data_IF_040741875471
#
_entry.id   IF_040741875471
#
_cell.length_a   1.000
_cell.length_b   1.000
_cell.length_c   1.000
_cell.angle_alpha   90.00
_cell.angle_beta   90.00
_cell.angle_gamma   90.00
#
_symmetry.space_group_name_H-M   'P 1'
#
loop_
_entity.id
_entity.type
_entity.pdbx_description
1 polymer ?
#
# COMPACT_ATOMS: atom_id res chain seq x y z
N UNK A 1 -25.28 22.89 -36.35
CA UNK A 1 -25.95 21.95 -36.81
C UNK A 1 -25.48 20.56 -36.69
N UNK A 2 -25.81 19.96 -35.44
CA UNK A 2 -25.34 18.37 -35.58
C UNK A 2 -26.32 18.11 -34.21
N UNK A 3 -27.35 17.01 -34.65
CA UNK A 3 -28.73 17.04 -33.86
C UNK A 3 -27.94 15.71 -33.06
N UNK A 4 -28.18 15.91 -31.44
CA UNK A 4 -28.00 14.92 -30.56
C UNK A 4 -29.53 14.28 -29.92
N UNK A 5 -29.81 13.07 -30.83
CA UNK A 5 -30.73 12.33 -30.10
C UNK A 5 -30.96 11.84 -28.51
N UNK A 6 -31.42 12.51 -27.96
CA UNK A 6 -31.72 11.68 -26.06
C UNK A 6 -32.43 10.36 -26.72
N UNK A 7 -31.93 9.50 -26.35
CA UNK A 7 -33.10 8.36 -26.03
C UNK A 7 -32.96 8.18 -24.29
N UNK A 8 -34.05 8.60 -24.17
CA UNK A 8 -35.13 8.46 -22.76
C UNK A 8 -35.49 6.79 -22.75
N UNK A 9 -34.40 6.04 -22.34
CA UNK A 9 -35.31 4.71 -22.11
C UNK A 9 -35.73 5.08 -20.65
N UNK A 10 -36.89 4.48 -21.09
CA UNK A 10 -37.14 4.56 -18.96
C UNK A 10 -37.05 3.03 -18.58
N UNK A 11 -36.23 2.76 -18.19
CA UNK A 11 -36.47 1.51 -17.38
C UNK A 11 -36.75 1.88 -16.15
N UNK A 12 -37.75 0.89 -16.15
CA UNK A 12 -38.55 0.84 -14.56
C UNK A 12 -37.86 -0.28 -13.83
N UNK A 13 -37.12 0.81 -12.98
CA UNK A 13 -36.48 -0.33 -11.66
C UNK A 13 -37.33 -1.07 -10.44
N UNK A 14 -37.42 -2.23 -11.11
CA UNK A 14 -38.01 -2.80 -9.96
C UNK A 14 -36.96 -3.57 -8.78
N UNK A 15 -36.91 -3.09 -7.77
CA UNK A 15 -36.16 -3.26 -7.03
C UNK A 15 -36.86 -5.23 -6.22
N UNK A 16 -36.00 -5.81 -6.82
CA UNK A 16 -36.08 -6.83 -6.62
C UNK A 16 -34.41 -6.86 -5.55
N UNK A 17 -35.16 -7.06 -4.09
CA UNK A 17 -34.25 -7.03 -3.04
C UNK A 17 -33.86 -8.69 -3.05
N UNK A 18 -32.71 -8.67 -3.64
CA UNK A 18 -32.18 -10.20 -4.11
C UNK A 18 -32.02 -10.29 -2.38
N UNK A 19 -32.16 -11.01 -1.59
CA UNK A 19 -31.62 -11.03 -0.49
C UNK A 19 -30.74 -11.94 -1.07
N UNK A 20 -29.30 -12.22 -0.69
CA UNK A 20 -28.50 -13.00 -1.43
C UNK A 20 -28.21 -14.28 0.00
N UNK A 21 -28.88 -15.11 -0.81
CA UNK A 21 -28.73 -16.24 0.51
C UNK A 21 -27.55 -16.85 0.48
N UNK A 22 -26.81 -16.48 1.63
CA UNK A 22 -25.97 -17.12 1.79
C UNK A 22 -25.45 -18.48 1.55
N UNK A 23 -24.52 -19.19 0.85
CA UNK A 23 -23.94 -20.24 -0.14
C UNK A 23 -24.28 -21.23 1.43
N UNK A 24 -24.74 -22.30 1.52
CA UNK A 24 -24.50 -23.06 2.73
C UNK A 24 -22.74 -22.78 2.77
N UNK A 25 -21.61 -22.99 3.76
CA UNK A 25 -20.59 -23.26 4.01
C UNK A 25 -20.41 -24.69 4.24
N UNK A 26 -19.72 -25.14 2.92
CA UNK A 26 -19.52 -26.51 2.98
C UNK A 26 -18.91 -27.58 4.69
N UNK A 27 -19.12 -28.98 4.53
CA UNK A 27 -18.48 -29.42 5.41
C UNK A 27 -17.09 -29.15 6.13
N UNK A 28 -16.52 -28.97 4.88
CA UNK A 28 -15.16 -28.55 4.80
C UNK A 28 -14.26 -27.24 5.74
N UNK A 29 -14.99 -26.21 5.08
CA UNK A 29 -15.04 -24.62 5.68
C UNK A 29 -15.83 -25.14 7.10
N UNK A 30 -16.97 -25.42 7.47
CA UNK A 30 -17.34 -26.19 8.95
C UNK A 30 -16.41 -26.81 10.26
N UNK A 31 -15.49 -27.26 9.67
CA UNK A 31 -14.63 -27.20 10.40
C UNK A 31 -13.75 -26.67 10.67
N UNK A 32 -13.16 -25.17 10.04
CA UNK A 32 -12.24 -24.48 10.59
C UNK A 32 -13.09 -23.98 11.59
N UNK A 33 -12.10 -24.00 12.65
CA UNK A 33 -12.90 -23.03 14.01
C UNK A 33 -12.12 -22.09 14.26
N UNK A 34 -10.60 -21.71 13.47
CA UNK A 34 -9.79 -20.14 14.21
C UNK A 34 -9.25 -20.13 12.53
N UNK A 35 -9.52 -18.97 12.50
CA UNK A 35 -8.41 -18.13 11.13
C UNK A 35 -7.69 -17.43 11.66
N UNK A 36 -6.73 -17.74 11.14
CA UNK A 36 -5.02 -16.70 11.72
C UNK A 36 -4.73 -16.25 10.16
N UNK A 37 -4.68 -14.97 10.67
CA UNK A 37 -4.48 -14.36 9.39
C UNK A 37 -3.40 -13.31 9.50
N UNK A 38 -1.93 -13.68 9.21
CA UNK A 38 -0.85 -13.01 9.27
C UNK A 38 -0.59 -12.40 7.93
N UNK A 39 -0.58 -10.80 8.18
CA UNK A 39 -0.45 -9.58 7.57
C UNK A 39 0.99 -9.66 7.04
N UNK A 40 1.71 -9.77 5.96
CA UNK A 40 3.00 -9.88 5.69
C UNK A 40 2.68 -7.95 4.81
N UNK A 41 4.14 -7.73 4.69
CA UNK A 41 4.36 -5.90 4.33
C UNK A 41 5.32 -6.23 2.68
N UNK A 42 4.55 -5.05 2.05
CA UNK A 42 6.07 -4.27 1.40
C UNK A 42 6.52 -5.30 0.34
N UNK A 43 5.99 -6.24 -0.04
CA UNK A 43 6.91 -7.32 -1.70
C UNK A 43 5.30 -7.64 -2.31
N UNK A 44 5.68 -7.45 -3.55
CA UNK A 44 4.93 -8.09 -4.83
C UNK A 44 5.20 -9.64 -4.46
N UNK A 45 4.15 -10.00 -5.26
CA UNK A 45 4.06 -11.68 -5.85
C UNK A 45 5.64 -11.83 -6.54
N UNK A 46 5.75 -11.13 -7.65
CA UNK A 46 6.95 -11.20 -8.25
C UNK A 46 7.93 -11.14 -7.77
N UNK A 47 8.04 -10.37 -6.70
CA UNK A 47 9.30 -10.29 -5.99
C UNK A 47 9.94 -11.53 -5.38
N UNK A 48 8.88 -12.33 -4.99
CA UNK A 48 9.50 -13.02 -3.87
C UNK A 48 9.59 -14.66 -4.51
N UNK A 49 8.16 -14.97 -5.36
CA UNK A 49 7.21 -16.03 -5.83
C UNK A 49 7.46 -15.95 -7.07
N UNK A 50 8.15 -14.95 -7.67
CA UNK A 50 7.85 -15.15 -9.14
C UNK A 50 8.31 -16.32 -9.91
N UNK A 51 9.50 -17.18 -9.16
CA UNK A 51 9.85 -18.14 -10.12
C UNK A 51 9.81 -19.69 -9.30
N UNK A 52 8.43 -19.26 -8.80
CA UNK A 52 7.71 -20.39 -8.15
C UNK A 52 7.14 -21.42 -8.98
N UNK A 53 7.79 -22.56 -8.94
CA UNK A 53 7.15 -23.81 -9.86
C UNK A 53 5.97 -23.81 -9.90
N UNK A 54 5.44 -23.62 -11.55
CA UNK A 54 4.29 -23.39 -12.39
C UNK A 54 3.16 -22.21 -11.80
N UNK A 55 3.97 -21.22 -11.08
CA UNK A 55 3.08 -19.79 -11.12
C UNK A 55 3.53 -18.78 -12.16
N UNK A 56 1.98 -17.93 -12.09
CA UNK A 56 2.15 -17.11 -13.39
C UNK A 56 2.91 -16.03 -13.10
N UNK A 57 3.91 -16.28 -12.87
CA UNK A 57 5.43 -15.02 -13.07
C UNK A 57 6.20 -15.05 -13.41
N UNK A 58 7.72 -14.33 -12.98
CA UNK A 58 8.65 -14.11 -13.82
C UNK A 58 9.30 -14.93 -15.07
N UNK A 59 9.02 -16.17 -15.18
CA UNK A 59 8.94 -16.87 -16.33
C UNK A 59 8.23 -17.17 -17.44
N UNK A 60 6.96 -16.64 -17.18
CA UNK A 60 5.63 -16.70 -18.09
C UNK A 60 5.91 -15.22 -18.91
N UNK A 61 6.25 -14.07 -17.92
CA UNK A 61 6.78 -12.42 -18.65
C UNK A 61 6.85 -12.53 -20.10
N UNK A 62 6.13 -11.73 -21.05
CA UNK A 62 6.91 -11.80 -22.45
C UNK A 62 7.61 -10.35 -22.63
N UNK A 63 8.17 -10.19 -23.73
CA UNK A 63 9.34 -8.85 -23.66
C UNK A 63 8.62 -7.96 -23.74
N UNK A 64 7.62 -8.11 -24.14
CA UNK A 64 6.52 -6.89 -24.06
C UNK A 64 6.01 -6.32 -22.26
N UNK A 65 5.63 -7.68 -21.69
CA UNK A 65 5.49 -6.91 -20.42
C UNK A 65 6.50 -6.91 -19.36
N UNK A 66 7.91 -7.27 -19.89
CA UNK A 66 9.19 -7.08 -19.26
C UNK A 66 9.50 -5.60 -19.54
N UNK A 67 9.54 -5.00 -20.92
CA UNK A 67 9.70 -3.71 -21.44
C UNK A 67 9.22 -2.66 -20.58
N UNK A 68 10.40 -2.14 -19.89
CA UNK A 68 10.00 -0.54 -19.28
C UNK A 68 10.48 0.92 -20.68
N UNK A 69 9.13 2.21 -19.85
CA UNK A 69 8.98 2.77 -21.03
C UNK A 69 9.44 4.41 -19.98
N UNK A 70 10.19 5.20 -20.46
CA UNK A 70 10.45 6.45 -20.00
C UNK A 70 8.72 6.98 -20.00
N UNK A 71 8.86 8.53 -19.59
CA UNK A 71 7.72 9.39 -19.37
C UNK A 71 7.13 9.66 -20.82
N UNK A 72 7.77 9.81 -21.59
CA UNK A 72 7.34 10.43 -23.29
C UNK A 72 6.99 8.85 -23.64
N UNK A 73 7.10 7.80 -23.29
CA UNK A 73 6.60 6.85 -23.86
C UNK A 73 7.59 6.00 -24.79
N UNK A 74 8.61 6.36 -24.91
CA UNK A 74 9.73 5.97 -25.39
C UNK A 74 10.29 4.48 -24.34
N UNK A 75 10.87 3.65 -24.95
CA UNK A 75 11.45 2.04 -24.75
C UNK A 75 12.52 2.87 -24.29
N UNK A 76 12.97 2.62 -23.00
CA UNK A 76 14.19 2.86 -22.03
C UNK A 76 15.34 1.67 -22.61
N UNK A 77 16.73 2.09 -22.82
CA UNK A 77 17.20 1.59 -23.14
C UNK A 77 18.49 1.09 -22.39
N UNK A 78 18.09 1.22 -21.26
CA UNK A 78 18.40 0.49 -19.96
C UNK A 78 17.61 0.68 -18.86
N UNK A 79 17.83 0.10 -17.59
CA UNK A 79 17.03 0.88 -16.34
C UNK A 79 17.62 1.38 -15.73
N UNK A 80 16.63 2.73 -15.37
CA UNK A 80 17.49 3.54 -14.51
C UNK A 80 17.96 3.47 -13.54
N UNK A 81 19.20 4.04 -13.16
CA UNK A 81 20.22 3.56 -11.70
C UNK A 81 18.74 3.25 -10.66
N UNK A 82 19.18 2.61 -9.36
CA UNK A 82 18.47 2.38 -8.16
C UNK A 82 18.93 3.82 -7.77
N UNK A 83 18.14 4.28 -7.62
CA UNK A 83 18.06 5.49 -6.59
C UNK A 83 18.71 5.45 -4.90
N UNK A 84 19.16 6.36 -4.25
CA UNK A 84 19.82 6.34 -2.97
C UNK A 84 18.59 7.08 -2.28
N UNK A 85 18.17 6.01 -1.06
CA UNK A 85 17.17 6.44 -0.46
C UNK A 85 17.59 7.91 0.42
N UNK A 86 18.64 8.25 0.34
CA UNK A 86 19.46 9.55 1.24
C UNK A 86 19.32 10.57 0.41
N UNK A 87 18.97 10.47 -0.93
CA UNK A 87 19.06 11.61 -2.14
C UNK A 87 20.27 11.80 -2.42
N UNK A 88 21.37 10.91 -2.46
CA UNK A 88 22.83 11.53 -3.15
C UNK A 88 23.20 10.11 -3.86
N UNK A 89 22.60 10.62 -5.15
CA UNK A 89 23.42 9.85 -6.58
C UNK A 89 22.27 8.07 -6.59
N UNK A 90 23.11 7.47 -6.85
CA UNK A 90 22.78 5.89 -7.12
C UNK A 90 23.64 5.33 -6.09
N UNK A 91 22.43 3.99 -5.85
CA UNK A 91 22.98 3.12 -4.79
C UNK A 91 24.31 2.06 -5.66
N UNK A 92 25.20 2.17 -5.62
CA UNK A 92 26.54 1.63 -5.86
C UNK A 92 26.27 0.21 -6.07
N UNK A 93 25.85 -0.84 -4.79
CA UNK A 93 25.86 -1.87 -5.03
C UNK A 93 24.36 -2.91 -5.86
N UNK A 94 24.55 -2.09 -6.76
CA UNK A 94 23.29 -2.82 -7.85
C UNK A 94 24.43 -2.20 -9.32
N UNK A 95 25.41 -1.42 -9.38
CA UNK A 95 26.29 -1.01 -10.63
C UNK A 95 24.87 0.41 -11.23
N UNK A 96 25.44 0.48 -12.81
CA UNK A 96 25.06 1.33 -13.42
C UNK A 96 24.41 1.11 -14.66
N UNK A 97 24.49 -0.19 -14.81
CA UNK A 97 23.97 -0.67 -16.31
C UNK A 97 22.80 -1.86 -16.47
N UNK A 98 21.56 -1.71 -15.48
CA UNK A 98 20.94 -2.80 -15.54
C UNK A 98 19.97 -2.95 -16.69
N UNK A 99 20.00 -4.15 -17.79
CA UNK A 99 19.51 -4.25 -18.54
C UNK A 99 17.88 -3.76 -18.47
N UNK A 100 17.22 -3.20 -19.52
CA UNK A 100 15.80 -2.94 -19.16
C UNK A 100 14.82 -4.37 -19.08
N UNK A 101 14.80 -4.58 -17.88
CA UNK A 101 13.51 -5.58 -17.72
C UNK A 101 13.78 -6.30 -16.27
N UNK A 102 13.08 -7.29 -15.68
CA UNK A 102 13.05 -7.76 -14.33
C UNK A 102 14.53 -8.19 -14.02
N UNK A 103 15.40 -8.51 -13.33
CA UNK A 103 16.74 -8.89 -12.73
C UNK A 103 16.89 -9.22 -10.99
N UNK A 104 17.62 -10.05 -10.79
CA UNK A 104 17.32 -10.89 -9.48
C UNK A 104 18.92 -9.83 -9.25
N UNK A 105 17.86 -9.74 -7.84
CA UNK A 105 18.36 -8.74 -6.64
C UNK A 105 19.97 -9.55 -6.07
N UNK A 106 19.44 -10.82 -5.93
CA UNK A 106 20.30 -11.87 -4.92
C UNK A 106 21.71 -12.31 -6.10
N UNK A 107 21.82 -11.92 -7.48
CA UNK A 107 22.64 -12.57 -7.71
C UNK A 107 23.28 -11.78 -8.63
N UNK A 108 24.17 -11.30 -9.75
CA UNK A 108 24.91 -10.44 -10.94
C UNK A 108 23.78 -9.55 -10.92
N UNK A 109 24.37 -8.05 -11.17
CA UNK A 109 25.39 -7.44 -10.91
C UNK A 109 25.47 -7.75 -8.98
N UNK A 110 23.81 -7.35 -8.28
CA UNK A 110 23.77 -7.15 -7.29
C UNK A 110 24.07 -7.86 -5.93
N UNK A 111 24.27 -9.36 -6.07
CA UNK A 111 24.61 -10.31 -5.39
C UNK A 111 23.85 -9.98 -3.89
N UNK A 112 23.04 -9.21 -3.58
CA UNK A 112 22.50 -8.69 -2.08
C UNK A 112 21.68 -9.87 -1.62
N UNK A 113 21.58 -10.30 -0.35
CA UNK A 113 20.75 -11.28 0.04
C UNK A 113 19.53 -10.70 0.73
N UNK A 114 18.42 -11.28 0.58
CA UNK A 114 17.33 -10.94 1.23
C UNK A 114 17.31 -10.65 2.70
N UNK A 115 18.11 -10.74 3.57
CA UNK A 115 18.39 -10.20 4.59
C UNK A 115 18.89 -8.85 4.61
N UNK A 116 19.51 -8.60 3.74
CA UNK A 116 20.10 -7.04 3.71
C UNK A 116 19.32 -6.31 3.58
N UNK A 117 18.93 -5.36 4.23
CA UNK A 117 17.96 -4.07 3.92
C UNK A 117 18.06 -3.40 2.38
N UNK A 118 17.72 -2.74 1.05
CA UNK A 118 17.10 -2.48 0.03
C UNK A 118 16.41 -1.12 0.81
N UNK A 119 16.64 -0.45 -0.27
CA UNK A 119 15.62 0.96 0.05
C UNK A 119 13.92 0.39 0.05
N UNK A 120 12.99 1.51 0.28
CA UNK A 120 11.95 0.72 0.09
C UNK A 120 11.43 1.48 -1.39
N UNK A 121 10.64 0.91 -2.03
CA UNK A 121 9.96 1.17 -3.22
C UNK A 121 8.85 1.94 -2.67
N UNK A 122 8.29 2.71 -3.86
CA UNK A 122 7.39 3.48 -4.00
C UNK A 122 6.08 2.71 -3.80
N UNK A 123 5.30 2.99 -3.27
CA UNK A 123 3.68 2.17 -3.02
C UNK A 123 2.56 3.25 -2.55
N UNK A 124 2.94 4.39 -3.25
CA UNK A 124 1.34 5.21 -3.12
C UNK A 124 0.40 5.28 -3.98
N UNK A 125 -0.97 5.25 -3.80
CA UNK A 125 -2.16 5.12 -4.28
C UNK A 125 -1.95 6.32 -6.11
N UNK A 126 -1.53 7.01 -6.35
CA UNK A 126 -1.74 7.54 -7.58
C UNK A 126 -0.13 7.40 -8.07
N UNK A 127 0.50 7.24 -7.94
CA UNK A 127 1.93 6.15 -8.50
C UNK A 127 1.63 4.89 -8.54
N UNK A 128 0.95 4.00 -7.80
CA UNK A 128 1.18 2.45 -8.65
C UNK A 128 -0.07 2.84 -9.41
N UNK A 129 -0.81 3.64 -9.84
CA UNK A 129 -2.03 3.78 -10.97
C UNK A 129 -1.28 4.06 -11.75
N UNK A 130 -0.12 4.72 -11.94
CA UNK A 130 0.86 5.27 -12.89
C UNK A 130 2.00 4.06 -13.16
N UNK A 131 2.22 3.34 -12.26
CA UNK A 131 3.37 2.65 -12.67
C UNK A 131 2.31 1.07 -13.48
N UNK A 132 0.96 1.32 -13.00
CA UNK A 132 -0.05 0.21 -14.04
C UNK A 132 0.15 0.67 -15.38
N UNK A 133 0.01 1.78 -15.58
CA UNK A 133 -0.14 2.64 -17.16
C UNK A 133 -0.92 1.78 -18.16
N UNK A 134 -2.57 1.89 -16.94
CA UNK A 134 -3.92 1.28 -17.84
C UNK A 134 -3.53 -0.14 -18.07
N UNK A 135 -3.15 -1.02 -17.42
CA UNK A 135 -2.75 -2.20 -17.47
C UNK A 135 -1.90 -2.51 -18.50
N UNK A 136 -0.47 -1.96 -19.15
CA UNK A 136 0.38 -2.23 -19.86
C UNK A 136 1.81 -2.71 -18.62
N UNK A 137 1.83 -1.90 -17.77
CA UNK A 137 2.50 -2.48 -16.52
C UNK A 137 4.13 -2.11 -16.88
N UNK A 138 4.29 -0.93 -17.38
CA UNK A 138 5.53 -0.56 -18.34
C UNK A 138 6.20 0.93 -17.89
N UNK A 139 5.64 1.29 -16.70
CA UNK A 139 6.35 2.44 -16.16
C UNK A 139 6.57 2.48 -14.52
N UNK A 140 6.88 0.90 -14.10
CA UNK A 140 7.42 0.91 -12.80
C UNK A 140 8.45 1.47 -12.53
N UNK A 141 9.74 1.63 -13.22
CA UNK A 141 11.00 1.93 -13.50
C UNK A 141 11.11 3.83 -13.24
N UNK A 142 10.08 4.03 -14.46
CA UNK A 142 10.00 5.45 -14.47
C UNK A 142 9.29 6.05 -13.37
N UNK A 143 8.06 5.86 -12.52
CA UNK A 143 7.36 6.34 -11.54
C UNK A 143 7.94 6.26 -9.94
N UNK A 144 9.27 4.99 -10.08
CA UNK A 144 9.44 5.13 -9.29
C UNK A 144 10.74 5.83 -8.62
N UNK A 145 10.67 6.23 -6.92
CA UNK A 145 11.85 7.31 -6.69
C UNK A 145 12.93 6.23 -6.20
N UNK A 146 13.07 4.70 -6.36
CA UNK A 146 13.79 3.76 -6.44
C UNK A 146 14.56 3.25 -7.59
N UNK A 147 13.95 3.93 -8.81
CA UNK A 147 14.19 3.76 -10.17
C UNK A 147 13.96 2.48 -10.28
N UNK A 148 15.05 1.48 -10.55
CA UNK A 148 15.43 0.23 -11.40
C UNK A 148 15.20 -0.76 -10.71
N UNK A 149 14.99 -0.23 -9.58
CA UNK A 149 15.02 -1.54 -8.05
C UNK A 149 13.50 -2.26 -8.30
N UNK A 150 12.53 -1.53 -8.38
CA UNK A 150 11.09 -1.82 -8.66
C UNK A 150 10.81 -2.61 -9.68
N UNK A 151 11.65 -3.42 -10.62
CA UNK A 151 12.31 -4.51 -11.52
C UNK A 151 12.82 -5.40 -10.92
N UNK A 152 13.27 -5.20 -9.87
CA UNK A 152 14.17 -6.92 -8.96
C UNK A 152 13.32 -7.38 -8.13
N UNK A 153 14.34 -8.50 -8.50
CA UNK A 153 13.09 -9.48 -7.52
C UNK A 153 13.92 -11.04 -7.15
N UNK A 154 13.84 -11.65 -5.79
CA UNK A 154 14.58 -12.46 -5.45
C UNK A 154 14.08 -13.69 -6.00
N UNK A 155 15.62 -14.74 -5.94
CA UNK A 155 14.95 -16.10 -6.47
C UNK A 155 14.02 -16.96 -5.33
N UNK A 156 13.88 -16.57 -4.40
CA UNK A 156 13.10 -17.11 -3.08
C UNK A 156 13.46 -18.50 -3.14
N UNK A 157 13.79 -19.20 -3.57
CA UNK A 157 13.55 -20.66 -2.83
C UNK A 157 13.87 -21.59 -1.76
N UNK A 158 14.69 -20.47 -1.17
CA UNK A 158 15.72 -21.31 -0.16
C UNK A 158 14.58 -20.54 1.17
N UNK A 159 13.72 -19.49 0.73
CA UNK A 159 12.58 -19.14 1.88
C UNK A 159 11.62 -19.97 2.89
N UNK A 160 11.52 -20.34 4.15
CA UNK A 160 10.94 -20.91 4.80
C UNK A 160 9.39 -21.20 4.27
N UNK A 161 8.72 -19.62 3.83
CA UNK A 161 7.53 -19.40 3.37
C UNK A 161 7.43 -20.41 1.81
N UNK A 162 8.48 -20.39 1.44
CA UNK A 162 8.58 -20.99 -0.16
C UNK A 162 8.36 -22.83 0.18
N UNK A 163 8.84 -23.28 1.41
CA UNK A 163 8.90 -24.47 1.62
C UNK A 163 7.29 -24.76 2.09
N UNK A 164 6.61 -24.17 2.69
CA UNK A 164 5.08 -23.84 2.67
C UNK A 164 4.18 -23.63 2.14
N UNK A 165 4.75 -22.40 0.99
CA UNK A 165 3.92 -22.74 -0.25
C UNK A 165 3.81 -23.99 -1.23
N UNK A 166 4.76 -24.61 -1.29
CA UNK A 166 4.15 -26.36 -1.68
C UNK A 166 3.96 -27.01 -1.03
N UNK A 167 4.21 -26.92 0.01
CA UNK A 167 2.87 -28.07 1.44
C UNK A 167 1.72 -27.60 1.29
N UNK A 168 1.49 -26.04 1.33
CA UNK A 168 0.14 -25.59 0.77
C UNK A 168 -0.89 -24.96 -0.20
N UNK A 169 -1.36 -24.65 -0.05
CA UNK A 169 -2.42 -23.68 -0.91
C UNK A 169 -1.53 -22.13 -1.36
N UNK A 170 -0.63 -22.22 -2.61
CA UNK A 170 -0.60 -20.17 -3.20
C UNK A 170 -1.26 -19.75 -3.98
N UNK A 171 -2.01 -18.60 -3.82
CA UNK A 171 -2.96 -18.12 -5.02
C UNK A 171 -1.91 -16.60 -6.02
N UNK A 172 -1.48 -17.15 -6.71
CA UNK A 172 -0.81 -16.69 -7.65
C UNK A 172 -1.75 -15.22 -8.38
N UNK A 173 -3.05 -15.33 -8.37
CA UNK A 173 -3.92 -14.34 -8.70
C UNK A 173 -4.63 -13.54 -7.19
N UNK A 174 -3.79 -13.40 -6.44
CA UNK A 174 -4.55 -12.75 -5.39
C UNK A 174 -4.14 -11.21 -5.30
N UNK A 175 -4.49 -10.11 -5.67
CA UNK A 175 -4.60 -8.45 -5.87
C UNK A 175 -4.97 -7.88 -4.51
N UNK A 176 -4.25 -7.01 -4.21
CA UNK A 176 -4.67 -6.05 -3.23
C UNK A 176 -5.96 -5.37 -2.96
N UNK A 177 -6.13 -5.02 -2.41
CA UNK A 177 -7.82 -4.78 -2.03
C UNK A 177 -7.87 -3.69 -2.81
N UNK A 178 -6.95 -2.54 -2.66
CA UNK A 178 -6.67 -1.18 -3.19
C UNK A 178 -5.40 -0.79 -3.76
N UNK A 179 -5.35 0.16 -4.45
CA UNK A 179 -4.06 0.96 -5.40
C UNK A 179 -3.85 1.36 -3.61
N UNK A 180 -2.34 1.88 -3.66
CA UNK A 180 -1.23 2.42 -2.56
C UNK A 180 -0.85 2.02 -1.65
N UNK A 181 -0.83 2.36 -0.74
CA UNK A 181 0.18 1.39 0.33
C UNK A 181 -0.63 1.02 1.65
N UNK A 182 0.80 0.52 3.05
CA UNK A 182 -0.19 -0.04 3.83
C UNK A 182 -1.18 0.34 4.72
N UNK A 183 -1.49 1.45 4.81
CA UNK A 183 -2.56 2.74 5.40
C UNK A 183 -3.66 2.34 4.99
N UNK A 184 -4.01 2.09 3.70
CA UNK A 184 -5.23 2.16 2.54
C UNK A 184 -5.51 0.80 3.03
N UNK A 185 -4.97 -0.50 2.20
CA UNK A 185 -4.53 -1.68 2.85
C UNK A 185 -5.33 -2.47 3.58
N UNK A 186 -4.90 -1.71 4.96
CA UNK A 186 -5.33 -2.59 6.48
C UNK A 186 -6.59 -1.85 6.75
N UNK A 187 -6.91 -0.56 6.42
CA UNK A 187 -8.44 -0.54 6.67
C UNK A 187 -9.17 -1.17 5.87
N UNK A 188 -8.76 -1.22 4.73
CA UNK A 188 -9.57 -2.52 3.69
C UNK A 188 -10.01 -3.76 4.29
N UNK A 189 -9.06 -3.98 4.86
CA UNK A 189 -8.77 -5.40 5.42
C UNK A 189 -10.10 -5.38 6.31
N UNK A 190 -10.17 -4.29 7.38
CA UNK A 190 -10.73 -3.80 8.28
C UNK A 190 -12.58 -3.93 8.04
N UNK A 191 -12.59 -2.92 7.06
CA UNK A 191 -13.91 -2.78 7.08
C UNK A 191 -14.46 -2.79 5.25
N UNK A 192 -13.80 -3.08 4.41
CA UNK A 192 -13.97 -3.30 3.00
C UNK A 192 -14.62 -1.82 2.45
N UNK A 193 -13.74 -0.92 2.86
CA UNK A 193 -13.97 0.61 3.02
C UNK A 193 -12.81 1.71 2.95
N UNK A 194 -12.80 2.63 1.79
CA UNK A 194 -12.09 3.78 2.15
C UNK A 194 -12.38 4.83 3.44
N UNK A 195 -11.32 5.08 4.07
CA UNK A 195 -11.56 5.90 5.09
C UNK A 195 -11.90 7.76 4.39
N UNK A 196 -11.96 8.59 5.01
CA UNK A 196 -12.47 10.12 4.41
C UNK A 196 -12.32 10.43 5.81
N UNK A 197 -11.68 11.87 5.14
CA UNK A 197 -11.62 13.13 5.96
C UNK A 197 -12.17 14.48 5.71
N UNK A 198 -13.72 14.57 5.45
CA UNK A 198 -14.46 16.24 5.38
C UNK A 198 -13.91 16.92 5.87
N UNK A 199 -13.70 17.72 4.90
CA UNK A 199 -13.11 19.65 5.60
C UNK A 199 -11.89 19.07 5.50
N UNK A 200 -11.58 18.25 4.91
CA UNK A 200 -9.73 18.17 5.09
C UNK A 200 -8.80 19.61 4.32
N UNK A 201 -8.15 19.76 5.07
CA UNK A 201 -7.06 21.47 4.36
C UNK A 201 -6.50 20.82 2.82
N UNK A 202 -6.49 21.59 1.97
CA UNK A 202 -6.08 21.62 0.60
C UNK A 202 -4.32 20.89 0.99
N UNK A 203 -3.84 21.33 1.80
CA UNK A 203 -2.77 21.28 1.89
C UNK A 203 -1.93 19.68 1.72
N UNK A 204 -3.61 18.61 2.35
CA UNK A 204 -3.24 16.98 2.63
C UNK A 204 -3.78 16.15 1.26
N UNK A 205 -4.06 17.19 0.12
CA UNK A 205 -4.71 16.81 -0.88
C UNK A 205 -3.65 16.82 -2.22
N UNK A 206 -3.50 15.53 -2.80
CA UNK A 206 -3.13 15.36 -4.15
C UNK A 206 -3.19 16.30 -5.00
N UNK A 207 -2.64 16.77 -6.08
CA UNK A 207 -2.46 17.78 -7.18
C UNK A 207 -2.64 17.26 -8.58
N UNK A 208 -3.74 16.75 -9.33
CA UNK A 208 -3.64 16.02 -10.15
C UNK A 208 -4.35 16.37 -11.26
N UNK A 209 -4.66 16.04 -12.57
CA UNK A 209 -5.17 16.71 -13.89
C UNK A 209 -6.12 16.31 -14.02
N UNK A 210 -6.78 16.85 -14.91
CA UNK A 210 -8.31 16.51 -15.72
C UNK A 210 -8.60 15.13 -15.94
N UNK A 211 -7.52 14.26 -16.09
CA UNK A 211 -7.74 12.76 -16.09
C UNK A 211 -7.15 11.84 -14.26
N UNK A 212 -6.83 12.66 -13.93
CA UNK A 212 -6.47 12.20 -12.41
C UNK A 212 -5.07 11.90 -11.91
N UNK A 213 -4.28 12.38 -12.94
CA UNK A 213 -3.36 11.77 -13.11
C UNK A 213 -2.22 12.84 -11.91
N UNK A 214 -1.17 12.39 -11.36
CA UNK A 214 -0.66 13.26 -10.66
C UNK A 214 0.43 14.63 -11.46
N UNK A 215 0.10 16.02 -10.68
CA UNK A 215 0.74 16.90 -11.67
C UNK A 215 2.34 16.54 -11.17
N UNK A 216 3.19 17.32 -12.24
CA UNK A 216 4.57 16.73 -11.82
C UNK A 216 5.20 18.60 -11.78
N UNK A 217 6.00 18.71 -11.08
CA UNK A 217 7.10 19.99 -10.88
C UNK A 217 7.77 20.42 -12.19
N UNK A 218 7.87 21.51 -12.55
CA UNK A 218 8.19 22.05 -13.70
C UNK A 218 9.42 21.88 -13.82
N UNK A 219 10.44 21.33 -13.02
CA UNK A 219 12.05 21.22 -12.72
C UNK A 219 11.96 19.12 -12.63
N UNK A 220 11.21 18.63 -12.66
CA UNK A 220 11.01 17.09 -12.67
C UNK A 220 12.16 16.93 -13.74
N UNK A 221 12.83 15.55 -13.67
CA UNK A 221 13.46 14.98 -14.49
C UNK A 221 12.69 14.96 -15.28
N UNK A 222 13.20 15.40 -17.19
CA UNK A 222 12.42 15.08 -18.55
C UNK A 222 12.13 13.29 -18.99
N UNK A 223 13.38 12.39 -17.87
CA UNK A 223 13.92 10.85 -18.10
C UNK A 223 14.28 10.34 -16.66
N UNK A 224 13.79 9.39 -16.60
CA UNK A 224 13.59 8.28 -15.87
C UNK A 224 15.63 8.23 -15.35
N UNK A 225 16.05 8.22 -16.51
CA UNK A 225 17.41 7.85 -16.07
C UNK A 225 18.26 9.00 -16.03
N UNK A 226 17.92 10.08 -15.79
CA UNK A 226 17.99 11.82 -15.27
C UNK A 226 17.83 11.35 -13.85
N UNK A 227 17.10 11.34 -12.92
CA UNK A 227 16.46 11.33 -11.92
C UNK A 227 15.12 10.87 -11.47
N UNK A 228 14.43 10.43 -10.19
CA UNK A 228 13.11 10.05 -9.82
C UNK A 228 12.52 11.45 -10.01
N UNK A 229 10.72 11.10 -10.83
CA UNK A 229 10.02 11.81 -10.94
C UNK A 229 10.01 13.05 -9.35
N UNK A 230 9.19 14.25 -9.76
CA UNK A 230 8.95 15.42 -9.19
C UNK A 230 8.06 15.22 -9.35
N UNK A 231 6.78 15.34 -7.83
CA UNK A 231 5.34 15.66 -7.76
C UNK A 231 5.56 16.81 -7.43
N UNK A 232 4.68 17.71 -7.81
CA UNK A 232 3.62 18.91 -7.63
C UNK A 232 3.65 18.82 -5.64
N UNK A 233 2.03 17.52 -5.71
CA UNK A 233 1.71 16.93 -4.60
C UNK A 233 1.50 15.79 -4.60
N UNK A 234 2.03 14.72 -4.53
CA UNK A 234 1.12 13.49 -4.19
C UNK A 234 0.77 13.23 -2.64
N UNK A 235 -0.68 13.80 -2.04
CA UNK A 235 -1.06 13.87 -0.87
C UNK A 235 -1.32 12.80 0.09
N UNK A 236 -1.52 12.98 1.36
CA UNK A 236 -2.70 11.97 1.72
C UNK A 236 -4.09 12.03 1.04
N UNK A 237 -4.55 12.35 0.30
CA UNK A 237 -6.15 12.11 0.00
C UNK A 237 -6.19 12.51 -1.09
N UNK A 238 -7.03 12.29 -2.02
CA UNK A 238 -7.49 12.62 -2.67
C UNK A 238 -8.13 14.32 -2.66
N UNK A 239 -8.40 14.73 -3.80
CA UNK A 239 -9.04 15.99 -4.78
C UNK A 239 -10.66 16.33 -3.51
N UNK A 240 -11.51 14.89 -3.57
CA UNK A 240 -12.50 14.74 -3.17
C UNK A 240 -12.74 14.16 -1.66
N UNK A 241 -11.34 14.01 -0.76
CA UNK A 241 -11.30 14.01 0.52
C UNK A 241 -11.64 12.26 1.12
N UNK A 242 -11.13 11.05 0.05
CA UNK A 242 -10.62 10.07 0.48
C UNK A 242 -8.89 10.04 1.03
N UNK A 243 -8.48 9.23 2.16
CA UNK A 243 -7.77 8.69 2.87
C UNK A 243 -7.20 7.77 2.29
N UNK A 244 -6.10 7.69 1.17
CA UNK A 244 -5.48 6.80 -0.09
C UNK A 244 -4.03 6.91 0.35
N UNK A 245 -3.38 7.86 1.08
CA UNK A 245 -2.04 7.71 1.45
C UNK A 245 -2.25 7.75 2.83
N UNK A 246 -0.69 7.72 3.36
CA UNK A 246 -0.62 7.36 5.05
C UNK A 246 -1.14 8.57 5.61
N UNK A 247 -2.26 8.45 6.78
CA UNK A 247 -2.67 9.75 7.77
C UNK A 247 -2.40 9.06 9.24
N UNK A 248 -1.98 9.53 10.16
CA UNK A 248 -2.03 8.90 11.56
C UNK A 248 -3.45 8.68 12.28
N UNK A 249 -3.09 7.76 12.89
CA UNK A 249 -4.66 7.35 13.81
C UNK A 249 -5.31 8.31 14.88
N UNK A 250 -6.29 8.95 14.97
CA UNK A 250 -6.78 10.20 15.96
C UNK A 250 -6.54 9.46 17.27
N UNK A 251 -6.25 8.15 17.67
CA UNK A 251 -5.95 7.64 19.24
C UNK A 251 -5.17 6.97 19.00
N UNK A 252 -4.11 7.02 20.07
CA UNK A 252 -2.75 6.77 20.48
C UNK A 252 -2.99 4.69 20.85
N UNK A 253 -1.71 4.46 20.19
CA UNK A 253 -0.77 5.02 19.68
C UNK A 253 -0.73 5.17 18.06
N UNK A 254 -0.54 6.49 18.25
CA UNK A 254 -0.29 7.45 16.60
C UNK A 254 1.20 7.92 16.92
N UNK A 255 1.56 7.71 15.10
CA UNK A 255 2.57 8.92 14.93
C UNK A 255 2.72 10.55 15.20
N UNK A 256 1.44 10.75 15.93
CA UNK A 256 1.26 11.86 16.44
C UNK A 256 0.93 12.30 18.09
N UNK A 257 1.83 13.16 18.30
CA UNK A 257 1.94 12.92 19.91
C UNK A 257 0.37 13.57 20.50
N UNK A 258 0.01 13.28 21.62
CA UNK A 258 -0.68 14.11 22.36
C UNK A 258 -0.39 15.82 22.39
N UNK A 259 -1.21 16.10 22.11
CA UNK A 259 -1.00 17.74 22.33
C UNK A 259 -0.52 18.18 23.98
N UNK A 260 0.02 19.15 24.08
CA UNK A 260 0.66 19.95 25.32
C UNK A 260 -0.59 20.17 26.52
N UNK A 261 -0.70 19.19 27.46
CA UNK A 261 -1.96 19.43 28.27
C UNK A 261 -3.29 19.11 28.12
N UNK A 262 -3.12 18.20 26.76
CA UNK A 262 -4.14 17.43 25.92
C UNK A 262 -4.65 15.83 26.40
N UNK A 263 -5.57 15.40 26.48
CA UNK A 263 -5.73 13.98 26.61
C UNK A 263 -4.64 13.03 26.31
N UNK A 264 -4.19 12.19 26.63
CA UNK A 264 -2.75 11.35 26.74
C UNK A 264 -3.29 10.15 25.54
N UNK A 265 -4.58 10.14 25.55
CA UNK A 265 -5.10 9.12 24.33
C UNK A 265 -5.33 9.41 22.95
N UNK A 266 -5.35 10.59 23.04
CA UNK A 266 -5.72 11.16 21.68
C UNK A 266 -4.44 11.51 20.86
N UNK A 267 -4.20 11.83 19.88
CA UNK A 267 -3.51 12.63 18.45
C UNK A 267 -3.57 13.94 18.43
N UNK A 268 -2.37 14.81 18.78
CA UNK A 268 -2.98 15.95 18.98
C UNK A 268 -3.72 16.56 17.78
N UNK A 269 -5.10 16.99 17.73
CA UNK A 269 -5.46 17.63 16.33
C UNK A 269 -5.31 19.05 15.71
N UNK A 270 -4.58 19.40 16.07
CA UNK A 270 -3.71 20.54 15.33
C UNK A 270 -2.54 20.14 14.43
N UNK A 271 -2.27 19.20 14.32
CA UNK A 271 -1.23 18.23 13.87
C UNK A 271 -2.39 17.20 12.30
N UNK A 272 -3.16 17.51 12.80
CA UNK A 272 -4.49 17.48 11.52
C UNK A 272 -4.32 15.12 11.25
N UNK A 273 -4.42 14.60 12.96
CA UNK A 273 -4.46 13.02 12.43
C UNK A 273 -5.89 12.82 11.66
N UNK A 274 -6.18 11.73 11.42
CA UNK A 274 -7.49 11.04 10.22
C UNK A 274 -8.32 11.21 11.69
N UNK A 275 -9.90 11.77 11.26
CA UNK A 275 -10.81 11.48 11.81
C UNK A 275 -11.24 10.44 12.16
N UNK A 276 -12.08 9.77 13.67
CA UNK A 276 -12.94 8.60 13.70
C UNK A 276 -13.19 8.19 12.45
N UNK A 277 -13.25 7.22 12.19
CA UNK A 277 -14.53 6.13 11.16
C UNK A 277 -15.35 5.61 12.25
N UNK A 278 -16.67 5.54 11.20
CA UNK A 278 -17.76 5.44 11.93
C UNK A 278 -18.31 4.11 11.08
N UNK A 279 -17.92 3.83 9.81
CA UNK A 279 -18.29 2.30 9.04
C UNK A 279 -17.89 1.43 9.80
N UNK A 280 -18.54 0.56 9.73
CA UNK A 280 -18.64 -1.02 10.52
C UNK A 280 -17.18 -1.75 9.70
N UNK A 281 -16.96 -2.47 10.64
CA UNK A 281 -15.96 -3.10 10.48
C UNK A 281 -16.16 -4.70 10.45
N UNK A 282 -15.13 -5.76 9.92
CA UNK A 282 -15.44 -6.98 10.02
C UNK A 282 -15.10 -7.38 11.42
N UNK A 283 -14.54 -6.52 12.33
CA UNK A 283 -14.90 -7.10 13.99
C UNK A 283 -15.78 -6.71 14.91
N UNK A 284 -16.53 -5.71 13.82
CA UNK A 284 -17.94 -5.24 14.46
C UNK A 284 -19.03 -6.38 14.41
N UNK A 285 -19.07 -7.22 12.69
CA UNK A 285 -19.68 -8.16 12.75
C UNK A 285 -19.15 -9.39 13.20
N UNK A 286 -18.11 -9.96 13.63
CA UNK A 286 -17.93 -10.85 14.34
C UNK A 286 -18.46 -10.92 15.85
N UNK A 287 -18.15 -9.70 16.32
CA UNK A 287 -18.75 -9.37 17.60
C UNK A 287 -20.29 -9.31 17.63
N UNK A 288 -21.21 -8.83 16.82
CA UNK A 288 -22.37 -9.03 16.87
C UNK A 288 -23.09 -10.10 16.70
N UNK A 289 -22.34 -11.64 16.19
CA UNK A 289 -21.90 -12.86 16.29
C UNK A 289 -21.54 -13.88 17.48
N UNK A 290 -21.28 -13.29 18.13
CA UNK A 290 -20.04 -13.61 19.27
C UNK A 290 -19.27 -14.26 19.54
N UNK A 291 -18.65 -14.13 18.07
CA UNK A 291 -17.75 -14.92 17.40
C UNK A 291 -16.12 -14.13 18.17
N UNK A 292 -15.34 -14.78 18.47
CA UNK A 292 -14.60 -14.40 19.45
C UNK A 292 -13.32 -13.75 18.20
N UNK A 293 -12.63 -12.43 18.27
CA UNK A 293 -11.67 -11.95 17.46
C UNK A 293 -10.81 -11.20 18.33
N UNK A 294 -9.33 -11.05 17.69
CA UNK A 294 -8.83 -9.95 18.16
C UNK A 294 -7.45 -9.67 16.99
N UNK A 295 -7.13 -8.43 16.93
CA UNK A 295 -5.99 -8.04 16.25
C UNK A 295 -4.67 -7.95 17.37
N UNK A 296 -3.59 -8.79 16.26
CA UNK A 296 -2.40 -8.50 17.61
C UNK A 296 -1.49 -7.97 16.63
N UNK A 297 -0.29 -6.67 17.14
CA UNK A 297 0.01 -6.20 16.80
C UNK A 297 1.62 -6.33 17.41
N UNK A 298 2.81 -6.69 17.32
CA UNK A 298 4.45 -6.23 17.97
C UNK A 298 4.52 -5.49 18.01
N UNK A 299 5.37 -5.33 19.48
CA UNK A 299 5.55 -4.16 20.06
C UNK A 299 4.34 -2.55 20.37
N UNK A 300 2.75 -3.22 20.52
CA UNK A 300 1.78 -1.83 20.94
C UNK A 300 1.77 -1.33 21.90
N UNK A 301 2.19 -2.49 23.23
CA UNK A 301 2.18 -2.00 24.88
C UNK A 301 3.18 -1.10 24.87
N UNK A 302 4.19 -1.26 24.13
CA UNK A 302 5.76 0.05 24.06
C UNK A 302 5.04 0.95 23.10
N UNK A 303 4.76 0.97 22.51
CA UNK A 303 3.89 1.92 21.19
C UNK A 303 3.32 2.89 22.24
N UNK A 304 2.17 2.52 22.92
CA UNK A 304 1.60 3.26 23.82
C UNK A 304 2.18 3.86 24.84
N UNK A 305 3.08 3.31 25.38
CA UNK A 305 3.44 3.54 26.56
C UNK A 305 4.41 4.88 26.10
N UNK A 306 5.47 4.83 24.42
CA UNK A 306 6.05 5.25 23.75
C UNK A 306 5.04 7.11 23.46
N UNK A 307 3.91 6.61 23.08
CA UNK A 307 3.15 7.37 22.33
C UNK A 307 2.32 8.56 23.59
N UNK A 308 2.03 7.68 24.67
CA UNK A 308 1.27 8.56 26.12
C UNK A 308 2.28 10.12 26.25
N UNK A 309 3.87 9.99 26.04
CA UNK A 309 4.36 10.99 26.27
C UNK A 309 4.37 12.51 25.62
N UNK A 310 3.96 13.29 25.99
CA UNK A 310 3.64 14.75 25.13
C UNK A 310 5.02 15.15 24.22
N UNK A 311 4.77 15.76 23.13
CA UNK A 311 5.99 15.97 22.44
C UNK A 311 6.59 14.79 21.55
N UNK A 312 7.22 15.05 20.65
CA UNK A 312 7.94 14.43 19.33
C UNK A 312 9.17 13.20 19.60
N UNK A 313 9.94 13.44 20.86
CA UNK A 313 10.75 12.25 20.92
C UNK A 313 9.93 10.95 21.30
N UNK A 314 10.57 10.18 19.85
CA UNK A 314 9.89 8.49 20.48
C UNK A 314 11.40 7.61 20.03
N UNK A 315 10.95 6.43 21.21
CA UNK A 315 11.95 5.52 21.02
C UNK A 315 11.35 4.33 20.42
N UNK A 316 10.02 4.32 19.83
CA UNK A 316 9.72 2.97 19.55
C UNK A 316 8.71 2.96 18.12
N UNK A 317 8.21 4.09 17.60
CA UNK A 317 7.33 4.83 16.95
C UNK A 317 7.85 4.91 15.56
N UNK A 318 7.69 4.68 14.21
CA UNK A 318 8.73 5.05 13.93
C UNK A 318 10.23 5.06 13.95
N UNK A 319 11.15 4.52 15.13
CA UNK A 319 12.14 4.35 15.61
C UNK A 319 12.79 3.09 16.61
N UNK A 320 14.42 2.99 16.72
CA UNK A 320 14.54 1.67 17.69
C UNK A 320 14.51 0.59 16.62
N UNK A 321 14.70 -0.48 17.32
CA UNK A 321 14.39 -1.85 16.47
C UNK A 321 13.21 -2.41 16.49
N UNK A 322 11.77 -2.10 17.34
CA UNK A 322 10.86 -2.35 16.82
C UNK A 322 10.14 -1.93 15.82
N UNK A 323 10.13 -0.34 15.62
CA UNK A 323 9.65 0.37 14.76
C UNK A 323 8.36 0.44 14.47
N UNK A 324 7.57 0.47 15.66
CA UNK A 324 6.13 0.60 15.58
C UNK A 324 5.88 1.07 14.88
N UNK A 325 5.04 0.42 13.86
CA UNK A 325 3.86 1.66 12.61
C UNK A 325 2.45 1.94 13.39
N UNK A 326 1.96 2.80 13.67
CA UNK A 326 0.46 2.88 14.00
C UNK A 326 -0.25 2.84 12.90
N UNK A 327 0.00 3.15 11.66
CA UNK A 327 -0.37 3.56 10.66
C UNK A 327 -1.17 2.01 10.26
N UNK A 328 -0.56 0.79 10.79
CA UNK A 328 -0.96 -0.59 10.25
C UNK A 328 -1.58 -1.10 11.44
N UNK A 329 -2.10 -0.33 12.21
CA UNK A 329 -2.98 -0.75 13.16
C UNK A 329 -4.67 0.09 13.24
N UNK A 330 -5.15 -0.62 11.59
CA UNK A 330 -6.65 -0.55 11.38
C UNK A 330 -7.61 -0.20 12.16
N UNK A 331 -8.32 -1.07 13.55
CA UNK A 331 -9.01 -0.52 14.13
C UNK A 331 -8.63 0.70 15.42
N UNK A 332 -7.89 1.09 15.40
CA UNK A 332 -7.11 2.41 16.30
C UNK A 332 -7.98 3.64 14.97
N UNK A 333 -8.07 3.57 13.87
CA UNK A 333 -9.26 4.39 13.08
C UNK A 333 -10.15 4.47 13.44
N UNK A 334 -11.07 3.41 13.89
CA UNK A 334 -12.59 3.38 14.52
C UNK A 334 -13.30 4.24 15.76
N UNK A 335 -14.46 4.32 15.90
CA UNK A 335 -14.78 5.31 16.88
C UNK A 335 -15.16 4.32 18.08
N UNK A 336 -15.38 3.17 17.89
CA UNK A 336 -15.99 1.89 18.62
C UNK A 336 -14.63 0.96 19.07
N UNK A 337 -13.60 1.69 18.59
CA UNK A 337 -12.36 0.41 19.51
C UNK A 337 -11.62 1.70 19.70
N UNK A 338 -11.81 3.22 20.07
CA UNK A 338 -11.17 4.30 20.62
C UNK A 338 -11.26 3.75 22.08
N UNK A 339 -9.99 4.26 22.45
CA UNK A 339 -9.95 4.25 24.15
C UNK A 339 -11.06 4.10 24.55
N UNK A 340 -11.51 3.37 26.35
CA UNK A 340 -12.37 3.43 26.59
C UNK A 340 -13.47 2.69 26.44
N UNK A 341 -13.83 2.12 25.54
CA UNK A 341 -14.75 1.39 24.42
C UNK A 341 -14.67 -0.12 25.07
N UNK A 342 -15.61 -0.85 25.18
CA UNK A 342 -15.45 -1.98 25.76
C UNK A 342 -15.80 -3.42 24.87
#
# INVERSE_FOLDING_TARGET
>A
MRTIRVLAGCATWWCLAGAAFATPVDDVLARIRHIVVIYGENRSFDNLYGLFPGADGIERATTDTRTQRDHDGSVLSKLPPVWSANGDGFDARFGSALANGPFRIDAAPAQLPLSLATRDLVHRYYQSIEQIDGGRNDRFAEVSDAGGLSMGYYDGSSMELWHLAREFTMADHFFMGTFGGSFMNHIWLACGCVARYPGAPEELKSRVDANDRLLRKPDSPQSALAGPPKWERDGALTPDGYAVNTVQPPYQPSGIAPAAGGDKELADPALRPLPSQEAPTIGDRLSERSISWAWYSGGWNQALADSSLPGTARGVIYAGSLRFQPHHQPYNYFRRYAPGTA
#
